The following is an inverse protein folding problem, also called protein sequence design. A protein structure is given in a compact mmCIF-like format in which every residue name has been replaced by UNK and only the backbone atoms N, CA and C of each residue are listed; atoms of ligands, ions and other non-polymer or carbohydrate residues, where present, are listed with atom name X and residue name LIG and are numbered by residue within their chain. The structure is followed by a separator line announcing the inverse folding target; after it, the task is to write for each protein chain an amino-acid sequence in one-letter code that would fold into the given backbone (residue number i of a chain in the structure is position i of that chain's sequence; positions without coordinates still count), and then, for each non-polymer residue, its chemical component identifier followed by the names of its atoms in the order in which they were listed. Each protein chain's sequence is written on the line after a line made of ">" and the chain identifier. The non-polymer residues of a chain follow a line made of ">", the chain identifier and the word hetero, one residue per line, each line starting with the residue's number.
data_IF_221844501072
#
_entry.id   IF_221844501072
#
_cell.length_a   1.000
_cell.length_b   1.000
_cell.length_c   1.000
_cell.angle_alpha   90.00
_cell.angle_beta   90.00
_cell.angle_gamma   90.00
#
_symmetry.space_group_name_H-M   'P 1'
#
loop_
_entity.id
_entity.type
_entity.pdbx_description
1 polymer ?
#
# COMPACT_ATOMS: atom_id res chain seq x y z
N UNK A 1 -14.97 -7.79 -43.04
CA UNK A 1 -14.25 -6.80 -42.51
C UNK A 1 -14.47 -6.92 -41.21
N UNK A 2 -15.43 -7.21 -39.89
CA UNK A 2 -15.51 -7.13 -38.77
C UNK A 2 -14.43 -8.40 -38.43
N UNK A 3 -14.11 -9.69 -39.03
CA UNK A 3 -13.03 -10.40 -37.86
C UNK A 3 -11.40 -9.62 -38.15
N UNK A 4 -10.99 -9.10 -38.89
CA UNK A 4 -10.03 -8.21 -39.12
C UNK A 4 -10.12 -7.39 -38.27
N UNK A 5 -10.74 -6.62 -37.94
CA UNK A 5 -11.05 -5.12 -37.17
C UNK A 5 -10.96 -5.50 -35.39
N UNK A 6 -12.00 -6.57 -35.95
CA UNK A 6 -11.52 -7.14 -34.09
C UNK A 6 -9.96 -7.89 -33.58
N UNK A 7 -9.43 -8.37 -34.64
CA UNK A 7 -8.19 -8.80 -34.67
C UNK A 7 -6.69 -7.63 -34.08
N UNK A 8 -7.29 -6.53 -34.75
CA UNK A 8 -6.60 -4.89 -34.65
C UNK A 8 -6.80 -4.58 -33.54
N UNK A 9 -7.82 -4.86 -32.86
CA UNK A 9 -8.17 -4.44 -31.66
C UNK A 9 -8.08 -5.33 -30.68
N UNK A 10 -7.81 -6.66 -30.70
CA UNK A 10 -7.07 -7.53 -29.60
C UNK A 10 -5.56 -6.94 -29.89
N UNK A 11 -4.67 -6.67 -31.29
CA UNK A 11 -3.45 -6.56 -31.20
C UNK A 11 -3.28 -5.28 -30.32
N UNK A 12 -3.99 -4.03 -30.40
CA UNK A 12 -4.15 -2.73 -29.91
C UNK A 12 -4.29 -3.25 -28.18
N UNK A 13 -5.31 -3.32 -27.96
CA UNK A 13 -5.80 -3.69 -26.41
C UNK A 13 -3.93 -4.23 -25.88
N UNK A 14 -3.60 -5.40 -26.98
CA UNK A 14 -2.13 -6.14 -26.07
C UNK A 14 -0.89 -5.77 -25.98
N UNK A 15 -1.04 -4.36 -27.11
CA UNK A 15 0.23 -3.26 -26.89
C UNK A 15 -0.08 -2.28 -26.17
N UNK A 16 -1.27 -1.79 -25.74
CA UNK A 16 -1.50 -1.03 -24.68
C UNK A 16 -1.36 -1.64 -23.58
N UNK A 17 -1.32 -2.95 -23.20
CA UNK A 17 -1.37 -3.53 -22.12
C UNK A 17 0.08 -3.56 -21.42
N UNK A 18 1.05 -3.55 -22.88
CA UNK A 18 2.35 -4.11 -22.71
C UNK A 18 3.24 -2.95 -22.12
N UNK A 19 2.68 -1.48 -22.45
CA UNK A 19 3.13 -0.36 -22.26
C UNK A 19 2.89 -0.34 -21.01
N UNK A 20 1.31 -0.46 -20.58
CA UNK A 20 1.06 0.08 -19.17
C UNK A 20 1.84 -0.86 -18.24
N UNK A 21 2.32 -2.28 -18.75
CA UNK A 21 2.68 -3.07 -17.50
C UNK A 21 4.50 -2.47 -17.77
N UNK A 22 5.50 -2.38 -18.83
CA UNK A 22 6.07 -1.41 -19.00
C UNK A 22 6.71 -0.42 -18.10
N UNK A 23 5.60 0.84 -18.29
CA UNK A 23 5.64 1.69 -17.19
C UNK A 23 5.26 1.73 -15.88
N UNK A 24 4.65 0.58 -15.28
CA UNK A 24 4.67 0.33 -13.94
C UNK A 24 5.95 -0.35 -13.49
N UNK A 25 6.58 -1.20 -14.67
CA UNK A 25 7.71 -1.49 -14.00
C UNK A 25 8.81 -0.78 -13.38
N UNK A 26 8.75 0.28 -14.23
CA UNK A 26 9.52 1.44 -14.71
C UNK A 26 9.39 2.23 -13.58
N UNK A 27 8.05 2.42 -13.06
CA UNK A 27 7.75 3.12 -11.55
C UNK A 27 8.82 2.09 -10.03
N UNK A 28 8.00 1.55 -10.62
CA UNK A 28 8.60 0.23 -9.47
C UNK A 28 9.97 0.81 -9.32
N UNK A 29 11.09 0.13 -10.60
CA UNK A 29 12.27 0.04 -10.37
C UNK A 29 12.60 1.57 -10.11
N UNK A 30 12.24 2.96 -10.55
CA UNK A 30 12.55 4.18 -9.86
C UNK A 30 12.16 4.31 -8.27
N UNK A 31 10.98 3.99 -7.79
CA UNK A 31 10.60 3.58 -6.79
C UNK A 31 12.05 2.97 -5.70
N UNK A 32 12.74 2.36 -6.04
CA UNK A 32 13.92 1.69 -5.63
C UNK A 32 15.24 2.39 -5.67
N UNK A 33 14.96 2.72 -6.93
CA UNK A 33 16.18 4.14 -7.31
C UNK A 33 16.51 4.87 -6.36
N UNK A 34 14.59 5.86 -6.51
CA UNK A 34 15.09 6.64 -5.38
C UNK A 34 14.93 7.07 -3.95
N UNK A 35 14.36 5.26 -3.19
CA UNK A 35 14.50 4.60 -1.72
C UNK A 35 16.70 4.42 -1.74
N UNK A 36 17.04 3.96 -2.85
CA UNK A 36 18.49 3.01 -2.18
C UNK A 36 19.34 4.25 -2.26
N UNK A 37 19.44 5.57 -2.35
CA UNK A 37 20.00 6.09 -1.82
C UNK A 37 20.25 6.51 -0.41
N UNK A 38 19.36 5.45 0.28
CA UNK A 38 19.63 4.96 1.84
C UNK A 38 19.76 3.84 2.51
N UNK A 39 19.52 2.62 2.06
CA UNK A 39 19.27 1.45 2.35
C UNK A 39 20.33 0.56 1.91
N UNK A 40 21.24 -0.04 2.80
CA UNK A 40 22.01 -1.30 2.60
C UNK A 40 21.20 -2.60 2.22
N UNK A 41 22.31 -3.19 1.06
CA UNK A 41 22.08 -4.01 0.82
C UNK A 41 22.34 -5.52 1.01
N UNK A 42 20.93 -5.38 2.08
CA UNK A 42 20.56 -7.35 2.22
C UNK A 42 18.94 -7.30 2.31
N UNK A 43 18.42 -8.25 1.85
CA UNK A 43 17.08 -8.63 1.79
C UNK A 43 16.26 -8.39 0.38
N UNK A 44 16.13 -9.53 -0.24
CA UNK A 44 15.73 -9.81 -1.23
C UNK A 44 15.15 -10.71 -0.59
N UNK A 45 13.77 -10.33 -0.25
CA UNK A 45 12.62 -11.10 0.35
C UNK A 45 11.09 -10.64 -0.33
N UNK A 46 10.16 -11.73 -0.57
CA UNK A 46 8.77 -11.18 -0.98
C UNK A 46 8.60 -10.19 -0.14
N UNK A 47 7.32 -8.63 -0.81
CA UNK A 47 6.92 -8.84 -0.23
C UNK A 47 6.06 -8.53 0.95
N UNK A 48 6.43 -9.21 1.96
CA UNK A 48 5.71 -9.53 3.07
C UNK A 48 4.75 -8.85 3.41
N UNK A 49 2.84 -8.58 3.02
CA UNK A 49 2.09 -7.79 3.76
C UNK A 49 2.25 -7.88 4.99
N UNK A 50 3.36 -6.66 5.82
CA UNK A 50 3.09 -6.66 7.02
C UNK A 50 1.90 -6.33 7.80
N UNK A 51 1.28 -7.46 8.31
CA UNK A 51 0.22 -6.64 8.93
C UNK A 51 0.88 -6.31 10.35
N UNK A 52 0.20 -4.90 10.65
CA UNK A 52 0.67 -4.34 12.24
C UNK A 52 -0.41 -4.58 12.96
N UNK A 53 -0.35 -5.41 14.76
CA UNK A 53 -0.84 -5.53 15.25
C UNK A 53 -1.32 -4.13 16.50
N UNK A 54 -2.53 -3.95 17.01
CA UNK A 54 -2.59 -2.75 18.18
C UNK A 54 -1.55 -1.96 18.60
N UNK A 55 -0.45 -2.94 19.24
CA UNK A 55 0.88 -2.71 20.18
C UNK A 55 1.43 -1.99 18.61
N UNK A 56 1.89 -2.03 17.58
CA UNK A 56 2.71 -1.13 16.76
C UNK A 56 1.92 -0.35 16.01
N UNK A 57 0.59 -0.01 15.57
CA UNK A 57 -0.05 0.65 15.34
C UNK A 57 -0.27 2.23 16.54
N UNK A 58 0.02 1.49 17.77
CA UNK A 58 0.24 2.34 18.94
C UNK A 58 1.38 3.32 19.10
N UNK A 59 2.34 2.50 18.64
CA UNK A 59 3.87 3.05 18.72
C UNK A 59 3.80 4.05 17.31
N UNK A 60 3.63 3.62 16.29
CA UNK A 60 3.52 4.36 15.11
C UNK A 60 2.71 5.82 14.81
N UNK A 61 1.65 5.53 16.01
CA UNK A 61 0.72 6.62 15.37
C UNK A 61 1.12 7.96 16.55
N UNK A 62 1.91 7.08 17.83
CA UNK A 62 2.68 7.59 18.71
C UNK A 62 0.90 8.57 19.74
N UNK A 63 0.33 7.14 19.76
CA UNK A 63 -1.14 7.46 20.40
C UNK A 63 -1.05 6.56 21.75
N UNK A 64 -2.18 6.63 22.74
CA UNK A 64 -2.69 6.29 23.99
C UNK A 64 -3.25 5.24 23.34
N UNK A 65 -3.33 4.09 24.30
CA UNK A 65 -4.48 2.63 23.77
C UNK A 65 -6.02 3.13 24.03
N UNK A 66 -6.22 4.11 24.85
CA UNK A 66 -7.68 5.11 24.95
C UNK A 66 -7.81 5.55 24.25
N UNK A 67 -6.82 6.69 23.33
CA UNK A 67 -6.96 7.19 22.23
C UNK A 67 -7.38 6.02 21.11
N UNK A 68 -6.89 5.42 20.94
CA UNK A 68 -6.81 4.37 19.79
C UNK A 68 -7.81 3.77 19.37
N UNK A 69 -8.51 3.27 20.90
CA UNK A 69 -10.01 2.68 21.28
C UNK A 69 -11.32 3.76 20.83
N UNK A 70 -10.80 4.55 20.93
CA UNK A 70 -12.00 5.86 20.89
C UNK A 70 -11.83 5.63 19.24
N UNK A 71 -11.01 6.46 18.14
CA UNK A 71 -10.55 6.55 17.37
C UNK A 71 -11.16 5.33 16.50
N UNK A 72 -11.02 3.82 16.66
CA UNK A 72 -12.37 3.25 16.48
C UNK A 72 -13.24 3.05 16.60
N UNK A 73 -14.12 3.18 17.58
CA UNK A 73 -14.87 4.05 18.06
C UNK A 73 -15.89 4.58 16.85
N UNK A 74 -15.02 6.06 16.76
CA UNK A 74 -15.46 6.26 16.03
C UNK A 74 -15.60 6.92 14.70
N UNK A 75 -15.13 5.53 14.34
CA UNK A 75 -14.83 5.18 12.43
C UNK A 75 -13.54 5.86 11.96
N UNK A 76 -12.33 6.40 12.60
CA UNK A 76 -11.46 7.29 12.14
C UNK A 76 -10.64 6.22 11.79
N UNK A 77 -10.51 4.82 12.55
CA UNK A 77 -9.88 3.77 12.67
C UNK A 77 -9.92 2.48 12.52
N UNK A 78 -9.70 1.75 11.24
CA UNK A 78 -10.76 0.42 10.59
C UNK A 78 -9.92 -0.62 10.94
N UNK A 79 -10.00 -0.96 12.18
CA UNK A 79 -8.95 -2.38 12.14
C UNK A 79 -9.42 -3.56 11.17
N UNK A 80 -8.35 -4.25 10.84
CA UNK A 80 -8.80 -5.82 10.16
C UNK A 80 -9.16 -6.81 11.43
N UNK A 81 -10.08 -7.46 11.76
CA UNK A 81 -10.26 -8.19 12.26
C UNK A 81 -9.92 -9.62 12.13
N UNK A 82 -8.53 -10.13 12.97
CA UNK A 82 -8.37 -11.16 12.57
C UNK A 82 -8.44 -12.60 13.58
N UNK A 83 -9.62 -12.85 14.22
CA UNK A 83 -9.92 -13.79 15.38
C UNK A 83 -10.27 -12.67 16.39
N UNK A 84 -8.99 -12.56 17.32
CA UNK A 84 -9.53 -11.65 18.51
C UNK A 84 -8.79 -10.65 18.63
N UNK A 85 -7.71 -10.35 17.33
CA UNK A 85 -7.01 -9.04 17.27
C UNK A 85 -7.60 -8.28 16.23
N UNK A 86 -7.00 -7.41 16.45
CA UNK A 86 -6.98 -6.40 15.27
C UNK A 86 -5.36 -5.63 14.80
N UNK A 87 -5.89 -5.78 13.42
CA UNK A 87 -4.65 -5.73 12.54
C UNK A 87 -4.71 -5.05 11.08
N UNK A 88 -3.44 -4.20 10.88
CA UNK A 88 -4.16 -3.11 10.16
C UNK A 88 -2.44 -3.13 8.86
N UNK A 89 -2.76 -3.07 7.67
CA UNK A 89 -1.84 -2.71 6.53
C UNK A 89 -0.72 -1.49 6.80
N UNK A 90 0.23 -1.66 6.68
CA UNK A 90 1.40 -0.28 7.28
C UNK A 90 1.22 0.43 5.99
N UNK A 91 0.12 0.25 4.45
CA UNK A 91 0.26 1.23 3.35
C UNK A 91 -1.08 2.08 3.88
N UNK A 92 -2.23 1.57 4.31
CA UNK A 92 -3.26 2.32 5.18
C UNK A 92 -2.71 3.09 6.19
N UNK A 93 -2.43 2.70 6.79
CA UNK A 93 -2.08 3.45 8.46
C UNK A 93 -0.75 4.97 8.10
N UNK A 94 -0.29 4.78 6.82
CA UNK A 94 0.69 6.02 6.90
C UNK A 94 -0.36 7.66 5.86
N UNK A 95 -1.58 6.87 5.25
CA UNK A 95 -2.69 7.89 4.68
C UNK A 95 -3.35 8.50 5.88
N UNK A 96 -3.25 7.65 6.94
CA UNK A 96 -3.88 7.90 8.20
C UNK A 96 -3.24 8.68 9.15
N UNK A 97 -1.94 8.35 9.37
CA UNK A 97 -0.77 9.13 9.81
C UNK A 97 -0.57 10.73 8.83
N UNK A 98 -0.66 10.96 8.24
CA UNK A 98 -0.70 12.39 7.22
C UNK A 98 -1.82 13.26 7.86
N UNK A 99 -2.99 12.82 7.93
CA UNK A 99 -4.68 13.11 8.50
C UNK A 99 -4.34 13.63 9.53
N UNK A 100 -3.63 13.03 10.81
CA UNK A 100 -3.31 13.60 12.28
C UNK A 100 -2.08 14.41 11.85
N UNK A 101 -0.80 14.31 11.29
CA UNK A 101 -0.16 15.51 11.22
C UNK A 101 -0.73 16.85 10.71
N UNK A 102 -1.88 17.23 10.06
CA UNK A 102 -2.14 18.22 9.75
C UNK A 102 -3.29 19.00 10.48
N UNK A 103 -3.12 17.94 11.80
CA UNK A 103 -4.23 18.34 12.51
C UNK A 103 -3.90 19.31 13.77
N UNK A 104 -2.12 19.28 13.88
CA UNK A 104 -1.38 19.71 14.78
C UNK A 104 -1.07 21.73 14.56
#
# INVERSE_FOLDING_TARGET
>A
MLHNDLLKLRRLLEDILKVLLRTMSLYENRLISSEVQQVNPEISQPMQVELLGTQEVLKLLNISESTYYRLVKNGSLIPTKIGSRHYYRKNDLDAIFELFRRKK
#
